data_IF_333754414946
#
_entry.id   IF_333754414946
#
_cell.length_a   1.000
_cell.length_b   1.000
_cell.length_c   1.000
_cell.angle_alpha   90.00
_cell.angle_beta   90.00
_cell.angle_gamma   90.00
#
_symmetry.space_group_name_H-M   'P 1'
#
loop_
_entity.id
_entity.type
_entity.pdbx_description
1 polymer ?
#
# COMPACT_ATOMS: atom_id res chain seq x y z
N UNK A 1 7.23 -37.41 22.51
CA UNK A 1 6.32 -38.34 23.10
C UNK A 1 7.62 -38.59 25.18
N UNK A 2 6.52 -38.58 25.54
CA UNK A 2 6.36 -38.54 27.04
C UNK A 2 6.72 -39.58 27.74
N UNK A 3 7.49 -40.02 28.09
CA UNK A 3 7.91 -41.21 29.16
C UNK A 3 8.61 -41.43 30.53
N UNK A 4 7.61 -41.41 31.27
CA UNK A 4 8.48 -41.41 32.78
C UNK A 4 8.58 -42.53 33.49
N UNK A 5 9.81 -42.61 34.39
CA UNK A 5 10.32 -44.42 34.94
C UNK A 5 10.46 -43.43 36.67
N UNK A 6 10.31 -44.20 36.90
CA UNK A 6 10.82 -44.30 38.41
C UNK A 6 12.66 -45.23 38.19
N UNK A 7 13.06 -44.57 39.57
CA UNK A 7 14.13 -45.08 40.26
C UNK A 7 14.34 -46.38 40.26
N UNK A 8 14.97 -47.88 40.12
CA UNK A 8 15.17 -48.81 41.52
C UNK A 8 14.86 -48.46 42.78
N UNK A 9 13.66 -48.94 43.27
CA UNK A 9 14.12 -49.27 45.23
C UNK A 9 13.37 -47.89 45.28
N UNK A 10 12.60 -46.99 44.46
CA UNK A 10 11.48 -46.50 45.01
C UNK A 10 10.45 -46.48 45.66
N UNK A 11 9.70 -47.56 45.00
CA UNK A 11 8.01 -48.05 45.40
C UNK A 11 8.91 -49.60 46.16
N UNK A 12 8.10 -49.51 47.71
CA UNK A 12 8.07 -51.04 47.93
C UNK A 12 6.65 -51.73 47.67
N UNK A 13 7.04 -52.76 48.31
CA UNK A 13 5.07 -53.79 48.08
C UNK A 13 4.18 -52.78 48.09
N UNK A 14 3.23 -53.39 47.29
CA UNK A 14 1.88 -52.59 47.50
C UNK A 14 1.63 -52.65 46.20
N UNK A 15 0.42 -51.83 46.22
CA UNK A 15 -0.70 -51.17 45.33
C UNK A 15 -0.35 -49.77 44.82
N UNK A 16 -0.23 -49.44 43.97
CA UNK A 16 -0.12 -47.99 43.69
C UNK A 16 -0.75 -47.41 42.47
N UNK A 17 -1.22 -46.07 42.82
CA UNK A 17 -2.07 -45.44 41.50
C UNK A 17 -1.29 -43.69 40.78
N UNK A 18 -0.75 -44.30 39.86
CA UNK A 18 -0.17 -42.95 39.10
C UNK A 18 -1.27 -42.02 38.87
N UNK A 19 -0.89 -40.66 38.71
CA UNK A 19 -2.16 -39.62 38.63
C UNK A 19 -0.95 -38.56 37.90
N UNK A 20 -1.87 -37.98 36.94
CA UNK A 20 -0.95 -36.96 36.52
C UNK A 20 -1.72 -35.20 37.14
N UNK A 21 -0.86 -34.76 37.35
CA UNK A 21 -0.62 -33.35 38.93
C UNK A 21 -1.18 -32.23 37.84
N UNK A 22 -0.81 -32.30 36.96
CA UNK A 22 -0.12 -30.95 36.07
C UNK A 22 -0.30 -31.24 35.09
N UNK A 23 -1.26 -31.22 34.01
CA UNK A 23 -0.58 -30.93 32.35
C UNK A 23 0.08 -30.01 31.58
N UNK A 24 0.60 -30.61 30.52
CA UNK A 24 1.55 -28.97 30.11
C UNK A 24 1.08 -27.96 29.45
N UNK A 25 1.55 -27.09 29.00
CA UNK A 25 0.94 -25.85 28.55
C UNK A 25 -0.18 -26.18 27.27
N UNK A 26 -1.31 -25.89 27.11
CA UNK A 26 -2.23 -25.97 26.11
C UNK A 26 -3.21 -27.00 26.33
N UNK A 27 -2.94 -27.69 27.30
CA UNK A 27 -3.72 -28.92 27.68
C UNK A 27 -4.34 -28.87 29.05
N UNK A 28 -5.33 -30.03 28.73
CA UNK A 28 -6.00 -30.02 30.52
C UNK A 28 -5.57 -31.47 30.94
N UNK A 29 -6.16 -31.54 32.40
CA UNK A 29 -5.98 -32.97 33.09
C UNK A 29 -7.37 -33.44 33.14
N UNK A 30 -7.96 -33.44 32.06
CA UNK A 30 -9.40 -34.05 32.13
C UNK A 30 -9.73 -34.49 31.00
N UNK A 31 -9.43 -36.09 31.72
CA UNK A 31 -9.55 -37.31 30.84
C UNK A 31 -8.10 -37.40 30.87
N UNK A 32 -7.49 -37.34 31.84
CA UNK A 32 -6.16 -38.05 31.72
C UNK A 32 -6.54 -39.47 33.17
N UNK A 33 -6.65 -40.32 32.54
CA UNK A 33 -7.57 -41.43 33.77
C UNK A 33 -6.06 -41.79 34.62
N UNK A 34 -6.37 -42.08 36.27
CA UNK A 34 -5.62 -42.75 37.28
C UNK A 34 -5.04 -44.21 36.30
N UNK A 35 -3.74 -44.81 36.73
CA UNK A 35 -3.31 -45.82 36.48
C UNK A 35 -2.92 -46.60 37.60
N UNK A 36 -4.02 -47.32 38.34
CA UNK A 36 -3.67 -48.64 39.13
C UNK A 36 -2.58 -49.27 38.42
N UNK A 37 -1.71 -49.86 39.33
CA UNK A 37 -0.82 -50.80 39.01
C UNK A 37 -0.53 -51.29 40.72
N UNK A 38 0.37 -53.10 40.93
CA UNK A 38 1.04 -53.35 41.65
C UNK A 38 2.12 -53.87 41.94
N UNK A 39 2.93 -53.80 43.08
CA UNK A 39 4.66 -54.23 42.80
C UNK A 39 4.24 -55.76 43.57
N UNK A 40 4.53 -56.32 43.54
CA UNK A 40 4.49 -57.99 44.09
C UNK A 40 5.69 -58.70 44.37
N UNK A 41 7.03 -58.20 43.50
CA UNK A 41 8.36 -59.04 43.18
C UNK A 41 9.51 -57.69 43.17
N UNK A 42 10.38 -58.17 44.44
CA UNK A 42 11.75 -57.36 44.49
C UNK A 42 12.57 -57.14 43.20
N UNK A 43 12.87 -56.03 42.62
CA UNK A 43 13.43 -55.70 41.56
C UNK A 43 13.02 -56.00 40.41
N UNK A 44 11.58 -56.35 40.27
CA UNK A 44 10.86 -56.09 38.78
C UNK A 44 10.54 -54.93 38.60
N UNK A 45 10.90 -54.74 37.32
CA UNK A 45 10.01 -53.69 36.41
C UNK A 45 8.65 -54.13 36.30
N UNK A 46 7.63 -53.09 36.58
CA UNK A 46 6.01 -52.99 36.17
C UNK A 46 5.86 -52.06 35.21
N UNK A 47 6.01 -52.73 33.63
CA UNK A 47 6.10 -51.93 32.26
C UNK A 47 4.52 -51.34 31.78
N UNK A 48 4.40 -50.19 31.75
CA UNK A 48 3.33 -49.71 31.70
C UNK A 48 3.06 -48.49 30.19
N UNK A 49 3.68 -48.76 29.46
CA UNK A 49 4.25 -47.85 28.54
C UNK A 49 2.92 -48.47 27.11
N UNK A 50 2.71 -49.50 27.76
CA UNK A 50 1.20 -49.69 26.54
C UNK A 50 0.14 -48.96 26.09
N UNK A 51 -0.25 -48.78 25.40
CA UNK A 51 -1.87 -48.16 24.73
C UNK A 51 -2.72 -47.98 26.00
N UNK A 52 -2.97 -49.15 26.57
CA UNK A 52 -3.72 -49.37 27.78
C UNK A 52 -3.54 -48.67 29.22
N UNK A 53 -2.58 -48.00 29.42
CA UNK A 53 -1.55 -47.24 30.33
C UNK A 53 -1.34 -45.86 29.78
N UNK A 54 -1.39 -45.61 28.56
CA UNK A 54 -1.57 -44.25 27.80
C UNK A 54 -2.10 -43.32 28.44
N UNK A 55 -1.71 -41.79 28.86
CA UNK A 55 -2.63 -41.17 29.96
C UNK A 55 -2.89 -39.47 28.68
N UNK A 56 -3.88 -39.77 27.78
CA UNK A 56 -4.06 -38.18 27.07
C UNK A 56 -4.99 -37.57 27.79
N UNK A 57 -4.22 -35.98 27.32
CA UNK A 57 -4.57 -35.15 27.74
C UNK A 57 -5.76 -34.36 26.64
N UNK A 58 -6.91 -33.54 27.33
CA UNK A 58 -7.17 -32.79 26.51
C UNK A 58 -6.10 -30.96 25.52
N UNK A 59 -6.15 -31.31 24.58
CA UNK A 59 -6.03 -29.62 24.15
C UNK A 59 -7.23 -29.11 24.63
N UNK A 60 -6.79 -27.72 24.97
CA UNK A 60 -7.28 -26.10 25.66
C UNK A 60 -8.15 -25.76 24.04
N UNK A 61 -9.66 -25.73 23.96
CA UNK A 61 -9.85 -24.93 23.03
C UNK A 61 -10.62 -23.85 23.41
N UNK A 62 -10.75 -22.50 22.07
CA UNK A 62 -11.85 -21.77 22.26
C UNK A 62 -12.78 -21.03 21.30
N UNK A 63 -13.11 -19.97 21.01
CA UNK A 63 -14.15 -19.33 20.27
C UNK A 63 -13.76 -17.71 19.34
N UNK A 64 -14.03 -17.35 18.77
CA UNK A 64 -13.56 -16.44 18.63
C UNK A 64 -15.64 -15.60 17.69
N UNK A 65 -15.78 -14.01 18.18
CA UNK A 65 -16.57 -13.78 17.94
C UNK A 65 -16.48 -12.36 17.79
N UNK A 66 -17.00 -11.39 16.40
CA UNK A 66 -17.22 -10.29 16.01
C UNK A 66 -18.22 -9.35 15.38
N UNK A 67 -18.14 -7.90 14.90
CA UNK A 67 -18.82 -7.63 14.57
C UNK A 67 -17.93 -6.59 13.14
N UNK A 68 -18.99 -7.06 11.93
CA UNK A 68 -18.36 -5.98 10.83
C UNK A 68 -18.83 -4.94 10.53
N UNK A 69 -18.24 -3.71 10.75
CA UNK A 69 -18.83 -2.58 9.91
C UNK A 69 -18.01 -1.47 8.50
N UNK A 70 -18.91 -1.25 8.25
CA UNK A 70 -17.84 -0.05 7.00
C UNK A 70 -18.43 1.74 7.54
N UNK A 71 -17.20 1.94 7.06
CA UNK A 71 -17.22 3.44 7.53
C UNK A 71 -17.94 4.63 7.21
N UNK A 72 -17.74 5.70 8.09
CA UNK A 72 -18.94 6.30 7.32
C UNK A 72 -20.25 6.19 7.78
N UNK A 73 -21.37 5.40 7.70
CA UNK A 73 -23.10 5.24 7.89
C UNK A 73 -22.53 4.47 9.77
N UNK A 74 -21.50 3.55 9.46
CA UNK A 74 -21.42 2.00 10.52
C UNK A 74 -22.26 1.47 10.48
N UNK A 75 -22.72 1.26 8.78
CA UNK A 75 -23.23 -0.07 8.24
C UNK A 75 -22.61 -1.37 8.71
N UNK A 76 -23.58 -2.28 9.35
CA UNK A 76 -23.13 -3.93 9.10
C UNK A 76 -23.06 -3.68 7.49
N UNK A 77 -21.94 -5.33 7.43
CA UNK A 77 -21.78 -5.34 6.37
C UNK A 77 -21.97 -7.09 6.31
N UNK A 78 -22.68 -7.32 6.25
CA UNK A 78 -23.21 -9.12 5.91
C UNK A 78 -22.23 -9.71 4.49
N UNK A 79 -21.87 -10.95 4.88
CA UNK A 79 -21.28 -11.71 3.84
C UNK A 79 -20.13 -11.48 3.66
N UNK A 80 -19.55 -10.99 4.76
CA UNK A 80 -17.76 -11.05 4.57
C UNK A 80 -17.04 -11.83 5.00
N UNK A 81 -16.28 -12.73 4.48
CA UNK A 81 -15.66 -14.06 4.67
C UNK A 81 -14.19 -13.21 5.24
N UNK A 82 -14.29 -14.04 6.23
CA UNK A 82 -12.76 -14.16 7.39
C UNK A 82 -12.08 -14.72 7.11
N UNK A 83 -10.95 -15.80 6.92
CA UNK A 83 -9.90 -16.79 7.00
C UNK A 83 -8.97 -16.46 8.43
N UNK A 84 -9.37 -18.03 8.59
CA UNK A 84 -8.61 -18.12 10.64
C UNK A 84 -7.40 -18.86 10.11
N UNK A 85 -6.44 -18.86 10.13
CA UNK A 85 -5.23 -20.08 10.17
C UNK A 85 -4.48 -20.60 10.99
N UNK A 86 -4.77 -21.09 11.42
CA UNK A 86 -3.58 -22.29 12.56
C UNK A 86 -2.29 -21.74 12.66
N UNK A 87 -1.18 -20.73 12.79
CA UNK A 87 0.01 -20.62 12.95
C UNK A 87 0.83 -21.47 13.23
N UNK A 88 0.35 -23.13 13.83
CA UNK A 88 1.30 -23.97 13.92
C UNK A 88 1.34 -25.16 12.72
N UNK A 89 -0.10 -25.81 12.48
CA UNK A 89 -0.36 -26.06 11.71
C UNK A 89 -0.81 -25.91 10.25
N UNK A 90 -0.85 -24.21 10.31
CA UNK A 90 -1.44 -24.17 8.59
C UNK A 90 -2.93 -24.08 8.66
N UNK A 91 -3.52 -24.99 8.98
CA UNK A 91 -4.93 -25.45 8.96
C UNK A 91 -5.91 -23.90 9.06
N UNK A 92 -6.85 -23.93 7.76
CA UNK A 92 -7.61 -22.76 8.10
C UNK A 92 -9.03 -23.05 7.79
N UNK A 93 -9.65 -22.06 8.30
CA UNK A 93 -11.51 -21.86 7.84
C UNK A 93 -11.71 -20.94 7.98
N UNK A 94 -12.77 -20.50 7.17
CA UNK A 94 -13.38 -19.38 6.93
C UNK A 94 -15.12 -18.96 7.44
N UNK A 95 -15.33 -18.05 8.20
CA UNK A 95 -16.43 -17.81 8.70
C UNK A 95 -16.93 -16.28 8.01
N UNK A 96 -18.38 -16.56 7.69
CA UNK A 96 -19.02 -15.29 6.96
C UNK A 96 -19.49 -14.48 7.96
N UNK A 97 -19.56 -13.09 7.70
CA UNK A 97 -20.71 -12.19 8.77
C UNK A 97 -22.02 -12.91 8.41
N UNK A 98 -22.97 -12.66 9.18
CA UNK A 98 -24.51 -12.40 8.67
C UNK A 98 -25.27 -11.51 8.39
N UNK A 99 -26.31 -10.96 8.22
CA UNK A 99 -27.43 -10.19 7.51
C UNK A 99 -27.15 -8.88 8.75
N UNK A 100 -26.63 -9.61 10.49
CA UNK A 100 -26.22 -8.27 11.00
C UNK A 100 -24.68 -7.82 10.95
N UNK A 101 -23.99 -8.34 10.02
CA UNK A 101 -22.47 -7.97 10.18
C UNK A 101 -22.20 -9.02 11.53
N UNK A 102 -22.32 -9.83 12.12
CA UNK A 102 -21.97 -10.65 13.45
C UNK A 102 -21.45 -12.34 12.24
N UNK A 103 -19.92 -12.47 12.99
CA UNK A 103 -19.85 -14.01 13.07
C UNK A 103 -19.31 -14.50 14.65
N UNK A 104 -18.86 -16.16 14.49
CA UNK A 104 -18.60 -16.57 15.79
C UNK A 104 -18.56 -18.01 15.29
N UNK A 105 -17.77 -18.86 16.03
CA UNK A 105 -17.08 -19.71 15.80
C UNK A 105 -17.72 -20.97 16.72
N UNK A 106 -18.13 -20.20 17.68
CA UNK A 106 -19.31 -20.97 18.70
C UNK A 106 -20.21 -21.49 18.20
N UNK A 107 -20.49 -22.80 18.89
CA UNK A 107 -21.37 -23.75 19.04
C UNK A 107 -23.03 -23.09 19.11
N UNK A 108 -22.95 -21.97 20.05
CA UNK A 108 -24.09 -21.29 20.58
C UNK A 108 -24.63 -20.57 19.43
N UNK A 109 -23.44 -20.44 18.35
CA UNK A 109 -24.16 -19.33 17.06
C UNK A 109 -24.71 -20.96 16.22
N UNK A 110 -23.91 -21.35 16.09
CA UNK A 110 -24.10 -22.58 14.42
C UNK A 110 -23.12 -24.17 14.76
N UNK A 111 -23.88 -25.28 15.29
CA UNK A 111 -23.00 -26.44 15.36
C UNK A 111 -21.52 -26.33 14.48
N UNK A 112 -20.79 -27.01 14.89
CA UNK A 112 -19.32 -27.23 14.54
C UNK A 112 -19.54 -27.70 13.25
N UNK A 113 -20.12 -28.58 12.68
CA UNK A 113 -20.12 -29.97 12.09
C UNK A 113 -21.08 -29.19 10.50
N UNK A 114 -21.79 -27.91 11.12
CA UNK A 114 -22.29 -27.02 9.65
C UNK A 114 -21.52 -25.63 9.47
N UNK A 115 -22.20 -25.11 8.34
CA UNK A 115 -22.07 -23.79 8.18
C UNK A 115 -21.80 -22.93 8.80
N UNK A 116 -21.27 -22.17 9.45
CA UNK A 116 -22.06 -20.99 10.80
C UNK A 116 -23.00 -19.59 10.31
N UNK A 117 -22.97 -19.88 8.98
CA UNK A 117 -23.92 -18.59 8.24
C UNK A 117 -24.85 -19.13 7.45
N UNK A 118 -25.14 -20.42 7.64
CA UNK A 118 -26.32 -21.19 6.83
C UNK A 118 -25.99 -21.60 5.34
N UNK A 119 -24.68 -21.94 4.75
CA UNK A 119 -24.27 -22.07 3.57
C UNK A 119 -23.79 -20.98 3.04
N UNK A 120 -23.49 -19.56 3.72
CA UNK A 120 -22.95 -18.30 3.32
C UNK A 120 -21.35 -18.82 3.12
N UNK A 121 -21.03 -19.73 3.80
CA UNK A 121 -19.40 -20.40 3.03
C UNK A 121 -19.58 -21.46 2.51
N UNK A 122 -17.83 -21.20 1.77
CA UNK A 122 -17.59 -22.85 1.28
C UNK A 122 -17.41 -24.02 2.09
N UNK A 123 -17.34 -23.96 3.45
CA UNK A 123 -17.06 -24.70 4.37
C UNK A 123 -18.52 -25.29 4.76
N UNK A 124 -18.66 -26.51 5.64
CA UNK A 124 -19.71 -27.56 5.99
C UNK A 124 -19.52 -26.68 7.86
N UNK A 125 -18.71 -26.14 8.38
CA UNK A 125 -18.66 -25.93 9.32
C UNK A 125 -16.76 -25.65 10.27
N UNK A 126 -16.57 -25.15 11.17
CA UNK A 126 -15.30 -24.50 11.92
C UNK A 126 -14.90 -25.20 13.15
N UNK A 127 -13.93 -26.22 12.73
CA UNK A 127 -13.58 -27.28 13.37
C UNK A 127 -12.05 -27.01 13.12
N UNK A 128 -10.98 -26.87 14.10
CA UNK A 128 -9.36 -26.99 14.36
C UNK A 128 -9.31 -28.27 14.92
N UNK A 129 -8.47 -29.16 13.86
CA UNK A 129 -7.50 -30.87 14.37
C UNK A 129 -8.40 -31.92 13.45
N UNK A 130 -7.99 -33.00 14.42
CA UNK A 130 -8.42 -33.83 13.44
C UNK A 130 -9.08 -34.60 14.21
N UNK A 131 -9.81 -34.50 15.16
CA UNK A 131 -11.25 -35.05 15.93
C UNK A 131 -12.17 -34.73 15.69
N UNK A 132 -13.04 -35.81 15.58
CA UNK A 132 -14.63 -35.17 15.42
C UNK A 132 -14.99 -33.90 16.12
N UNK A 133 -15.83 -32.82 15.22
CA UNK A 133 -16.40 -31.89 16.12
C UNK A 133 -17.40 -31.93 17.16
N UNK A 134 -17.58 -31.42 18.18
CA UNK A 134 -17.89 -31.39 19.23
C UNK A 134 -18.30 -30.41 19.96
N UNK A 135 -19.35 -29.84 19.68
CA UNK A 135 -20.44 -28.94 20.30
C UNK A 135 -20.09 -28.27 22.22
N UNK A 136 -19.80 -29.12 22.42
CA UNK A 136 -19.60 -28.61 23.83
C UNK A 136 -18.02 -28.15 24.50
N UNK A 137 -17.41 -28.14 23.48
CA UNK A 137 -15.99 -27.11 23.28
C UNK A 137 -15.79 -26.08 22.21
N UNK A 138 -14.66 -25.47 22.50
CA UNK A 138 -14.71 -24.25 21.36
C UNK A 138 -13.89 -25.37 19.74
N UNK A 139 -13.96 -24.37 18.94
CA UNK A 139 -13.86 -24.78 17.58
C UNK A 139 -12.25 -24.51 17.37
N UNK A 140 -11.85 -23.64 17.75
CA UNK A 140 -10.09 -23.23 17.60
C UNK A 140 -9.37 -24.08 18.68
N UNK A 141 -8.29 -25.09 18.27
CA UNK A 141 -7.35 -25.23 19.33
C UNK A 141 -6.41 -24.02 20.17
N UNK A 142 -5.97 -24.48 21.63
CA UNK A 142 -5.10 -23.64 21.72
C UNK A 142 -3.90 -23.01 20.70
N UNK A 143 -3.89 -22.55 20.49
CA UNK A 143 -2.49 -22.23 19.81
C UNK A 143 -2.57 -20.45 19.20
N UNK A 144 -1.69 -19.52 18.32
CA UNK A 144 -1.93 -18.16 17.94
C UNK A 144 -2.21 -18.49 16.66
N UNK A 145 -3.18 -17.87 16.04
CA UNK A 145 -4.33 -17.76 14.71
C UNK A 145 -4.21 -16.58 14.34
N UNK A 146 -3.84 -16.16 12.96
CA UNK A 146 -4.01 -15.03 11.69
C UNK A 146 -5.16 -14.84 11.18
N UNK A 147 -5.81 -13.73 11.54
CA UNK A 147 -7.73 -13.71 11.39
C UNK A 147 -7.21 -12.40 10.15
N UNK A 148 -7.78 -12.85 8.92
CA UNK A 148 -7.66 -12.35 7.41
C UNK A 148 -9.32 -11.94 7.12
N UNK A 149 -9.41 -10.48 6.49
CA UNK A 149 -10.33 -9.95 6.31
C UNK A 149 -10.33 -10.84 4.42
N UNK A 150 -11.24 -11.63 3.48
CA UNK A 150 -11.04 -11.10 2.46
C UNK A 150 -12.00 -10.63 1.58
N UNK A 151 -11.58 -10.64 0.33
CA UNK A 151 -12.30 -9.57 -0.30
C UNK A 151 -13.38 -10.74 -0.89
N UNK A 152 -14.42 -9.39 -1.22
CA UNK A 152 -15.88 -9.87 -1.52
C UNK A 152 -16.68 -8.81 -1.82
N UNK A 153 -17.68 -9.17 -2.65
CA UNK A 153 -18.71 -8.18 -3.56
C UNK A 153 -18.93 -7.47 -2.27
N UNK A 154 -19.51 -7.84 -0.86
CA UNK A 154 -19.33 -6.80 -0.05
C UNK A 154 -19.20 -6.10 0.97
N UNK A 155 -17.66 -5.98 0.94
CA UNK A 155 -16.78 -4.93 1.28
C UNK A 155 -15.95 -4.67 -0.33
N UNK A 156 -16.56 -4.44 -1.08
CA UNK A 156 -16.01 -3.80 -2.44
C UNK A 156 -16.46 -2.23 -2.10
N UNK A 157 -15.35 -1.67 -2.60
CA UNK A 157 -15.06 0.31 -2.03
C UNK A 157 -14.80 -0.02 -0.93
N UNK A 158 -14.31 -0.81 0.01
CA UNK A 158 -13.71 -0.58 1.26
C UNK A 158 -12.08 -1.56 1.12
N UNK A 159 -11.28 -0.69 1.74
CA UNK A 159 -9.85 -1.08 2.25
C UNK A 159 -10.16 -2.30 3.27
N UNK A 160 -9.86 -3.11 2.88
CA UNK A 160 -9.40 -4.36 3.70
C UNK A 160 -8.69 -4.25 5.25
N UNK A 161 -9.14 -4.46 6.39
CA UNK A 161 -8.42 -4.49 7.19
C UNK A 161 -7.23 -5.26 7.87
N UNK A 162 -6.19 -4.93 7.63
CA UNK A 162 -4.94 -5.93 7.99
C UNK A 162 -4.67 -6.94 8.62
N UNK A 163 -4.28 -8.20 8.26
CA UNK A 163 -4.39 -9.43 8.90
C UNK A 163 -3.84 -8.85 10.60
N UNK A 164 -4.22 -9.68 11.26
CA UNK A 164 -4.09 -9.41 13.15
C UNK A 164 -4.10 -10.93 13.85
N UNK A 165 -3.06 -10.61 14.60
CA UNK A 165 -3.11 -12.36 15.44
C UNK A 165 -4.16 -12.37 16.65
N UNK A 166 -4.46 -13.13 16.73
CA UNK A 166 -5.22 -13.78 18.40
C UNK A 166 -4.60 -15.32 18.90
N UNK A 167 -4.66 -15.38 20.04
CA UNK A 167 -4.32 -16.37 21.02
C UNK A 167 -5.29 -16.71 21.83
N UNK A 168 -5.56 -18.22 20.93
CA UNK A 168 -5.92 -19.56 22.12
C UNK A 168 -5.74 -19.87 23.42
N UNK A 169 -5.59 -19.22 24.47
CA UNK A 169 -4.34 -19.75 25.85
C UNK A 169 -5.16 -20.29 26.62
N UNK A 170 -6.59 -20.35 26.82
CA UNK A 170 -7.77 -20.84 27.97
C UNK A 170 -8.54 -21.73 27.10
N UNK A 171 -9.04 -22.59 28.06
CA UNK A 171 -10.22 -23.50 27.44
C UNK A 171 -10.71 -23.01 27.50
N UNK A 172 -12.47 -22.72 26.83
CA UNK A 172 -13.52 -22.50 26.88
C UNK A 172 -13.71 -21.30 26.88
N UNK A 173 -12.80 -19.84 26.20
CA UNK A 173 -12.04 -18.57 25.70
C UNK A 173 -13.18 -18.69 24.99
N UNK A 174 -13.94 -17.67 24.43
CA UNK A 174 -14.54 -16.58 23.58
C UNK A 174 -13.77 -15.54 23.69
N UNK A 175 -12.89 -15.39 22.50
CA UNK A 175 -12.18 -13.98 22.40
C UNK A 175 -13.31 -13.38 21.52
N UNK A 176 -13.63 -12.03 21.90
CA UNK A 176 -14.28 -11.00 21.34
C UNK A 176 -14.06 -10.16 20.68
N UNK A 177 -13.71 -9.84 19.12
CA UNK A 177 -13.12 -9.23 18.24
C UNK A 177 -13.27 -7.83 18.32
N UNK A 178 -15.29 -7.76 19.04
CA UNK A 178 -15.53 -6.38 18.98
C UNK A 178 -15.84 -5.83 17.78
N UNK A 179 -16.09 -4.59 16.95
CA UNK A 179 -16.07 -3.93 15.92
C UNK A 179 -15.16 -4.00 15.34
N UNK A 180 -15.16 -4.62 13.91
CA UNK A 180 -13.76 -4.60 13.19
C UNK A 180 -14.44 -3.87 12.15
N UNK A 181 -13.73 -2.62 11.95
CA UNK A 181 -14.64 -1.56 10.77
C UNK A 181 -13.57 -0.93 9.48
N UNK A 182 -14.10 -0.70 7.99
CA UNK A 182 -13.37 -0.76 7.09
C UNK A 182 -13.32 0.37 6.66
N UNK A 183 -12.66 1.12 6.39
CA UNK A 183 -12.57 2.70 5.79
C UNK A 183 -12.75 2.01 4.06
N UNK A 184 -13.18 3.44 3.49
CA UNK A 184 -13.45 3.56 2.32
C UNK A 184 -11.92 3.89 1.93
N UNK A 185 -11.77 2.75 0.14
CA UNK A 185 -10.84 2.73 -0.12
C UNK A 185 -10.76 4.08 -0.81
N UNK A 186 -9.78 4.73 -0.78
CA UNK A 186 -9.59 6.00 -1.28
C UNK A 186 -9.67 5.99 -2.99
N UNK A 187 -10.47 7.03 -3.26
CA UNK A 187 -9.91 7.48 -4.91
C UNK A 187 -8.93 7.98 -4.92
N UNK A 188 -7.89 7.48 -5.55
CA UNK A 188 -6.79 8.02 -6.73
C UNK A 188 -7.10 9.01 -7.36
N UNK A 189 -6.34 10.31 -7.25
CA UNK A 189 -6.73 11.73 -7.88
C UNK A 189 -5.54 12.25 -8.36
N UNK A 190 -5.71 13.16 -9.45
CA UNK A 190 -4.47 13.19 -10.57
C UNK A 190 -4.88 14.99 -10.63
N UNK A 191 -4.22 16.12 -10.67
CA UNK A 191 -3.93 16.73 -10.92
C UNK A 191 -2.59 17.59 -11.70
N UNK A 192 -2.60 17.99 -13.01
CA UNK A 192 -1.39 18.08 -13.40
C UNK A 192 -1.30 19.55 -14.50
N UNK A 193 -0.02 19.97 -14.04
CA UNK A 193 0.15 21.52 -14.72
C UNK A 193 1.63 21.69 -15.94
N UNK A 194 1.15 21.58 -16.82
CA UNK A 194 2.22 21.28 -18.00
C UNK A 194 2.83 22.99 -18.30
N UNK A 195 3.95 23.04 -18.63
CA UNK A 195 4.86 24.63 -18.52
C UNK A 195 6.21 23.82 -19.73
N UNK A 196 6.66 24.91 -19.94
CA UNK A 196 8.41 25.03 -20.06
C UNK A 196 9.33 24.47 -19.06
N UNK A 197 10.21 24.51 -19.78
CA UNK A 197 11.21 24.24 -18.41
C UNK A 197 11.57 25.52 -17.28
N UNK A 198 11.33 26.90 -17.99
CA UNK A 198 10.87 28.01 -17.50
C UNK A 198 10.04 28.11 -16.57
N UNK A 199 8.96 26.87 -16.79
CA UNK A 199 7.73 27.49 -16.03
C UNK A 199 6.78 28.01 -16.72
N UNK A 200 6.78 28.44 -18.04
CA UNK A 200 5.87 29.47 -18.93
C UNK A 200 5.01 28.67 -19.41
N UNK A 201 3.91 28.78 -19.82
CA UNK A 201 2.69 28.45 -20.67
C UNK A 201 3.35 28.58 -22.18
N UNK A 202 4.37 28.86 -22.83
CA UNK A 202 4.65 29.53 -24.45
C UNK A 202 5.94 29.27 -24.58
N UNK A 203 5.78 28.34 -25.40
CA UNK A 203 7.43 27.88 -25.77
C UNK A 203 7.47 28.44 -27.18
N UNK A 204 9.14 29.02 -27.79
CA UNK A 204 9.44 28.79 -28.79
C UNK A 204 9.48 28.22 -29.71
N UNK A 205 9.04 27.68 -31.28
CA UNK A 205 9.48 26.69 -32.31
C UNK A 205 10.92 26.34 -32.08
N UNK A 206 11.05 25.31 -31.72
CA UNK A 206 12.74 24.44 -32.31
C UNK A 206 12.93 23.45 -32.61
N UNK A 207 14.06 23.27 -32.72
CA UNK A 207 14.76 21.86 -32.82
C UNK A 207 14.72 20.86 -31.66
N UNK A 208 14.83 21.65 -30.46
CA UNK A 208 14.79 20.65 -29.09
C UNK A 208 13.93 21.45 -28.41
N UNK A 209 12.65 21.04 -27.97
CA UNK A 209 11.65 21.72 -27.06
C UNK A 209 11.40 20.95 -26.13
N UNK A 210 11.19 21.20 -24.90
CA UNK A 210 11.26 20.24 -23.86
C UNK A 210 9.54 20.91 -22.51
N UNK A 211 8.59 20.36 -22.43
CA UNK A 211 7.48 20.05 -21.93
C UNK A 211 7.66 19.34 -20.77
N UNK A 212 7.61 19.99 -19.80
CA UNK A 212 7.43 19.55 -17.86
C UNK A 212 6.23 19.71 -17.50
N UNK A 213 5.55 18.62 -17.48
CA UNK A 213 4.41 18.42 -16.66
C UNK A 213 4.71 18.14 -14.91
N UNK A 214 4.16 18.51 -14.45
CA UNK A 214 3.65 18.76 -12.51
C UNK A 214 2.52 17.46 -12.58
N UNK A 215 2.50 16.49 -12.29
CA UNK A 215 1.83 16.07 -11.72
C UNK A 215 1.60 15.73 -10.16
N UNK A 216 0.62 16.43 -9.86
CA UNK A 216 0.03 16.32 -8.43
C UNK A 216 -0.86 14.82 -8.16
N UNK A 217 -0.40 13.81 -7.31
CA UNK A 217 -1.28 12.86 -7.04
C UNK A 217 -1.75 12.41 -5.40
N UNK A 218 -3.06 12.06 -5.26
CA UNK A 218 -3.37 12.23 -3.98
C UNK A 218 -4.28 10.83 -4.11
N UNK A 219 -4.06 9.84 -2.83
CA UNK A 219 -5.44 9.02 -2.55
C UNK A 219 -4.27 7.49 -2.66
N UNK A 220 -2.77 7.86 -3.06
CA UNK A 220 -2.01 6.53 -3.07
C UNK A 220 -1.71 5.89 -1.88
N UNK A 221 -1.47 4.38 -2.18
CA UNK A 221 -0.95 3.58 -1.49
C UNK A 221 0.21 3.61 -0.91
N UNK A 222 1.21 3.72 0.15
CA UNK A 222 1.94 3.99 0.36
C UNK A 222 2.61 2.84 -0.11
N UNK A 223 3.82 2.77 -0.35
CA UNK A 223 4.96 1.65 -0.68
C UNK A 223 4.32 0.79 -2.12
N UNK A 224 3.06 0.98 -2.62
CA UNK A 224 2.87 0.70 -3.66
C UNK A 224 3.54 1.32 -5.14
N UNK A 225 4.11 0.34 -5.93
CA UNK A 225 4.65 1.12 -7.06
C UNK A 225 3.56 1.17 -8.16
N UNK A 226 4.00 2.54 -8.66
CA UNK A 226 3.22 3.15 -9.37
C UNK A 226 3.72 3.46 -11.06
N UNK A 227 2.96 3.45 -12.16
CA UNK A 227 3.48 3.79 -13.27
C UNK A 227 2.85 5.22 -14.08
N UNK A 228 3.31 6.36 -14.44
CA UNK A 228 2.85 7.55 -14.66
C UNK A 228 2.82 7.51 -15.97
N UNK A 229 2.28 7.50 -16.94
CA UNK A 229 2.20 7.13 -18.68
C UNK A 229 1.73 8.81 -19.36
N UNK A 230 2.50 9.00 -20.01
CA UNK A 230 1.64 10.35 -20.00
C UNK A 230 2.27 10.89 -21.95
N UNK A 231 1.56 11.57 -22.98
CA UNK A 231 1.83 11.88 -24.39
C UNK A 231 1.33 13.55 -24.49
N UNK A 232 1.72 13.55 -25.50
CA UNK A 232 1.02 15.72 -25.77
C UNK A 232 0.10 15.10 -27.46
N UNK A 233 -0.77 16.47 -27.25
CA UNK A 233 -2.38 16.33 -28.06
C UNK A 233 -1.99 17.14 -28.77
N UNK A 234 -2.37 17.48 -29.66
CA UNK A 234 -2.33 18.66 -30.46
C UNK A 234 -3.75 19.17 -30.54
N UNK A 235 -4.38 20.35 -29.82
CA UNK A 235 -5.33 20.60 -29.43
C UNK A 235 -6.73 21.17 -30.09
N UNK A 236 -6.43 21.42 -31.32
CA UNK A 236 -7.37 22.05 -32.19
C UNK A 236 -7.69 20.91 -33.26
N UNK A 237 -6.25 19.83 -33.49
CA UNK A 237 -6.97 18.39 -34.15
C UNK A 237 -7.48 17.67 -33.16
N UNK A 238 -7.44 17.50 -31.89
CA UNK A 238 -7.67 16.66 -31.02
C UNK A 238 -7.19 15.28 -31.19
N UNK A 239 -5.60 15.24 -31.65
CA UNK A 239 -5.15 14.13 -32.10
C UNK A 239 -3.49 13.81 -31.28
N UNK A 240 -2.95 12.84 -31.16
CA UNK A 240 -1.63 12.67 -31.01
C UNK A 240 -0.67 13.31 -31.64
N UNK A 241 0.42 14.04 -31.29
CA UNK A 241 1.07 14.54 -31.25
C UNK A 241 1.87 13.27 -32.29
N UNK A 242 2.33 13.19 -33.33
CA UNK A 242 3.17 12.38 -34.13
C UNK A 242 4.74 13.35 -34.82
N UNK A 243 5.81 13.03 -34.27
CA UNK A 243 7.14 13.49 -35.00
C UNK A 243 7.71 12.55 -34.98
N UNK A 244 8.11 12.25 -36.58
CA UNK A 244 8.72 11.32 -37.23
C UNK A 244 8.66 10.14 -37.09
N UNK A 245 7.14 9.84 -36.83
CA UNK A 245 6.09 8.87 -36.80
C UNK A 245 6.22 7.92 -35.35
N UNK A 246 6.65 8.72 -34.45
CA UNK A 246 6.50 8.56 -33.37
C UNK A 246 5.64 9.25 -32.11
N UNK A 247 4.66 8.70 -31.39
CA UNK A 247 4.03 9.69 -30.65
C UNK A 247 5.14 9.99 -29.59
N UNK A 248 4.57 11.42 -29.05
CA UNK A 248 5.40 12.29 -28.18
C UNK A 248 5.01 11.86 -26.54
N UNK A 249 5.31 10.66 -26.28
CA UNK A 249 5.18 10.07 -25.01
C UNK A 249 6.70 10.30 -24.05
N UNK A 250 6.09 9.79 -22.89
CA UNK A 250 7.09 9.21 -21.99
C UNK A 250 6.40 8.57 -20.64
N UNK A 251 7.15 7.77 -19.98
CA UNK A 251 6.43 7.44 -18.65
C UNK A 251 7.16 7.08 -17.66
N UNK A 252 7.05 7.31 -16.03
CA UNK A 252 7.38 7.26 -14.95
C UNK A 252 7.27 6.34 -14.24
N UNK A 253 7.98 5.72 -13.91
CA UNK A 253 7.77 4.66 -12.39
C UNK A 253 8.52 5.14 -11.26
N UNK A 254 7.39 4.89 -9.85
CA UNK A 254 7.72 5.28 -8.60
C UNK A 254 6.86 4.16 -7.75
N UNK A 255 7.61 4.43 -6.60
CA UNK A 255 7.19 3.76 -5.63
C UNK A 255 6.49 5.04 -4.74
N UNK A 256 5.30 5.01 -4.06
CA UNK A 256 4.49 5.97 -3.28
C UNK A 256 5.35 5.92 -1.98
N UNK A 257 5.94 7.10 -1.79
CA UNK A 257 6.37 7.19 0.03
C UNK A 257 5.46 7.78 0.69
N UNK A 258 4.42 8.56 -0.09
CA UNK A 258 3.43 9.02 0.87
C UNK A 258 2.09 8.99 0.11
N UNK A 259 1.19 9.32 0.78
CA UNK A 259 -0.50 9.03 0.37
C UNK A 259 -0.75 10.42 -1.06
N UNK A 260 0.16 11.33 -0.61
CA UNK A 260 -0.06 12.83 -1.35
C UNK A 260 1.34 12.57 -2.11
N UNK A 261 1.34 12.80 -3.60
CA UNK A 261 2.83 12.92 -3.77
C UNK A 261 2.92 13.62 -5.39
N UNK A 262 3.75 14.90 -5.17
CA UNK A 262 4.48 15.35 -6.47
C UNK A 262 5.28 14.90 -7.18
N UNK A 263 5.24 14.38 -8.52
CA UNK A 263 6.11 13.81 -9.51
C UNK A 263 6.35 14.64 -10.96
N UNK A 264 7.12 14.60 -11.44
CA UNK A 264 7.67 14.98 -12.72
C UNK A 264 7.54 14.75 -13.65
N UNK A 265 7.14 14.47 -15.03
CA UNK A 265 7.77 13.89 -16.35
C UNK A 265 7.88 15.11 -17.51
N UNK A 266 8.85 14.65 -18.32
CA UNK A 266 9.67 16.15 -19.56
C UNK A 266 9.24 14.91 -20.52
N UNK A 267 8.83 15.78 -21.88
CA UNK A 267 8.57 15.41 -22.96
C UNK A 267 9.66 16.20 -24.31
N UNK A 268 10.57 15.48 -24.17
CA UNK A 268 11.69 16.52 -25.22
C UNK A 268 11.26 16.11 -26.70
N UNK A 269 11.12 17.49 -27.75
CA UNK A 269 10.84 16.95 -29.33
C UNK A 269 11.26 17.95 -30.09
N UNK A 270 10.88 17.75 -31.37
CA UNK A 270 11.95 18.80 -32.48
C UNK A 270 9.57 19.25 -32.41
N UNK A 271 9.90 20.96 -31.98
CA UNK A 271 8.70 21.59 -32.30
C UNK A 271 9.22 22.34 -33.33
N UNK A 272 9.61 22.52 -34.41
CA UNK A 272 10.09 23.17 -35.57
C UNK A 272 8.80 23.74 -36.67
N UNK A 273 8.10 22.29 -36.65
CA UNK A 273 6.96 23.04 -37.49
C UNK A 273 5.84 23.10 -36.97
N UNK A 274 6.07 23.29 -35.57
CA UNK A 274 4.68 23.55 -34.26
C UNK A 274 4.00 25.10 -33.92
N UNK A 275 5.35 25.57 -34.31
CA UNK A 275 4.96 27.48 -34.31
C UNK A 275 3.32 27.13 -34.67
N UNK A 276 2.62 28.05 -33.62
CA UNK A 276 1.37 29.19 -33.54
C UNK A 276 0.23 27.40 -33.03
N UNK A 277 0.71 26.48 -32.69
CA UNK A 277 -0.06 25.29 -32.01
C UNK A 277 -0.24 25.19 -30.68
N UNK A 278 -1.24 24.51 -30.28
CA UNK A 278 -1.31 24.22 -28.76
C UNK A 278 -1.15 22.95 -28.37
N UNK A 279 -0.60 22.68 -27.53
CA UNK A 279 -0.60 21.51 -26.92
C UNK A 279 -0.87 21.22 -26.11
N UNK A 280 -1.44 19.69 -25.50
CA UNK A 280 -2.33 19.47 -24.38
C UNK A 280 -1.72 17.89 -24.15
N UNK A 281 -1.11 18.05 -22.80
CA UNK A 281 -0.76 17.03 -21.93
C UNK A 281 -1.87 16.13 -21.70
N UNK A 282 -1.63 15.03 -22.02
CA UNK A 282 -2.32 13.68 -21.00
C UNK A 282 -1.63 12.81 -20.40
N UNK A 283 -2.35 12.14 -19.15
CA UNK A 283 -2.15 11.08 -18.84
C UNK A 283 -2.89 9.59 -18.46
N UNK A 284 -2.17 8.61 -17.62
CA UNK A 284 -3.07 7.95 -17.12
C UNK A 284 -1.92 6.82 -15.91
N UNK A 285 -2.39 7.18 -15.00
CA UNK A 285 -1.67 6.48 -13.76
C UNK A 285 -2.52 4.72 -13.53
N UNK A 286 -1.12 4.06 -13.67
CA UNK A 286 -1.69 2.57 -13.45
C UNK A 286 -0.97 2.23 -11.71
N UNK A 287 -1.28 1.28 -11.51
CA UNK A 287 -0.63 0.50 -10.05
C UNK A 287 0.00 -0.71 -10.78
N UNK A 288 0.70 -1.10 -10.30
CA UNK A 288 1.73 -1.94 -10.65
C UNK A 288 2.04 -2.93 -9.36
N UNK A 289 0.83 -3.28 -8.63
CA UNK A 289 0.87 -4.40 -7.21
C UNK A 289 0.74 -5.66 -8.04
N UNK A 290 0.24 -5.60 -9.34
CA UNK A 290 0.42 -7.05 -9.86
C UNK A 290 1.15 -6.83 -11.30
N UNK A 291 2.56 -6.62 -11.15
CA UNK A 291 3.06 -6.30 -12.79
C UNK A 291 2.70 -6.74 -14.26
N UNK A 292 2.68 -8.13 -13.78
CA UNK A 292 1.76 -8.83 -14.90
C UNK A 292 0.51 -8.80 -15.58
N UNK A 293 -0.09 -7.33 -14.82
CA UNK A 293 -1.71 -7.13 -15.52
C UNK A 293 -1.82 -5.87 -14.70
N UNK A 294 -1.37 -4.80 -14.96
CA UNK A 294 -1.12 -3.50 -14.97
C UNK A 294 -2.71 -2.86 -14.76
N UNK A 295 -2.84 -2.49 -13.66
CA UNK A 295 -4.42 -1.44 -13.42
C UNK A 295 -4.25 -0.34 -13.54
N UNK A 296 -4.72 0.47 -14.80
CA UNK A 296 -5.48 1.90 -14.58
C UNK A 296 -6.00 2.67 -13.12
N UNK A 297 -5.68 3.36 -12.28
CA UNK A 297 -6.36 3.93 -11.50
C UNK A 297 -7.11 5.06 -11.42
N UNK A 298 -6.54 6.10 -12.15
CA UNK A 298 -6.83 7.53 -12.80
C UNK A 298 -6.37 7.95 -13.89
N UNK A 299 -6.73 9.12 -14.35
CA UNK A 299 -6.59 9.66 -15.99
C UNK A 299 -6.71 11.48 -15.89
N UNK A 300 -6.06 11.71 -16.42
CA UNK A 300 -6.04 13.45 -16.82
C UNK A 300 -6.39 13.65 -18.28
N UNK A 301 -7.41 13.51 -19.07
CA UNK A 301 -7.56 13.57 -20.19
C UNK A 301 -8.05 14.81 -20.53
N UNK A 302 -7.96 15.78 -20.48
CA UNK A 302 -9.41 16.79 -21.23
C UNK A 302 -8.01 17.43 -21.65
N UNK A 303 -9.08 17.45 -23.22
CA UNK A 303 -8.53 18.69 -24.06
C UNK A 303 -8.28 19.63 -24.23
N UNK A 304 -9.44 20.16 -23.81
CA UNK A 304 -9.68 21.60 -22.99
C UNK A 304 -8.93 22.37 -21.63
N UNK A 305 -8.23 21.69 -20.99
CA UNK A 305 -7.57 22.17 -19.78
C UNK A 305 -6.63 23.43 -20.02
N UNK A 306 -7.01 24.43 -19.53
CA UNK A 306 -5.57 25.42 -19.78
C UNK A 306 -4.25 25.21 -18.84
N UNK A 307 -4.97 24.49 -17.69
CA UNK A 307 -3.60 24.16 -17.02
C UNK A 307 -2.36 22.86 -17.19
N UNK A 308 -3.01 21.92 -18.41
CA UNK A 308 -2.18 21.23 -19.63
C UNK A 308 -1.69 21.82 -20.95
N UNK A 309 -2.37 22.76 -21.10
CA UNK A 309 -2.11 23.66 -22.25
C UNK A 309 -0.60 24.22 -22.26
N UNK A 310 0.20 23.78 -23.64
CA UNK A 310 0.93 24.95 -24.29
C UNK A 310 1.51 25.50 -25.55
N UNK A 311 1.31 26.33 -25.34
CA UNK A 311 1.30 27.12 -27.04
C UNK A 311 2.88 27.07 -27.64
N UNK A 312 3.00 26.71 -28.25
CA UNK A 312 4.35 26.69 -29.12
C UNK A 312 4.10 27.99 -30.24
N UNK A 313 4.65 29.05 -30.04
CA UNK A 313 5.17 30.41 -30.55
C UNK A 313 6.23 29.85 -31.81
N UNK A 314 5.47 31.01 -32.59
CA UNK A 314 6.62 31.08 -33.95
C UNK A 314 7.55 31.53 -33.70
N UNK A 315 8.80 31.45 -34.45
CA UNK A 315 9.66 31.88 -34.12
C UNK A 315 9.94 33.58 -35.04
N UNK A 316 9.71 34.61 -34.70
CA UNK A 316 9.44 36.25 -35.57
C UNK A 316 10.66 35.40 -36.64
N UNK A 317 10.77 35.88 -37.53
CA UNK A 317 11.20 35.64 -39.07
C UNK A 317 11.67 37.37 -38.75
N UNK A 318 13.24 37.26 -39.06
CA UNK A 318 14.30 38.32 -39.07
C UNK A 318 13.90 39.01 -40.29
N UNK A 319 13.61 40.10 -40.27
CA UNK A 319 13.47 40.62 -42.21
C UNK A 319 14.96 40.57 -42.43
N UNK A 320 14.81 40.33 -43.95
CA UNK A 320 16.21 39.79 -44.45
C UNK A 320 16.48 41.17 -44.80
N UNK A 321 17.90 41.46 -44.76
CA UNK A 321 18.63 42.69 -44.56
C UNK A 321 18.68 43.15 -46.55
N UNK A 322 17.72 44.11 -46.79
CA UNK A 322 18.06 44.41 -47.99
C UNK A 322 19.49 43.85 -48.83
N UNK A 323 19.53 43.20 -49.40
CA UNK A 323 20.91 42.95 -50.68
C UNK A 323 21.17 44.37 -51.35
N UNK A 324 22.28 45.09 -50.67
CA UNK A 324 22.56 46.26 -51.80
C UNK A 324 23.09 45.54 -52.63
N UNK A 325 23.09 45.47 -54.24
CA UNK A 325 23.75 45.98 -55.50
C UNK A 325 23.81 47.19 -56.13
N UNK A 326 24.51 47.80 -55.76
CA UNK A 326 25.30 48.66 -56.95
C UNK A 326 26.81 48.99 -56.15
N UNK A 327 27.99 48.79 -57.16
CA UNK A 327 28.67 49.31 -57.03
C UNK A 327 28.93 50.28 -58.56
N UNK A 328 29.27 51.24 -58.51
CA UNK A 328 30.96 51.48 -58.42
C UNK A 328 31.27 52.89 -58.34
N UNK A 329 33.07 52.97 -57.57
CA UNK A 329 33.65 54.14 -57.83
C UNK A 329 33.93 54.61 -56.78
N UNK A 330 35.46 54.95 -56.53
CA UNK A 330 36.55 55.49 -55.51
C UNK A 330 36.83 56.87 -55.96
N UNK A 331 37.58 58.04 -55.74
CA UNK A 331 38.07 58.08 -54.21
C UNK A 331 37.86 59.40 -53.74
N UNK A 332 38.42 59.21 -52.14
CA UNK A 332 39.11 60.09 -51.63
C UNK A 332 39.02 61.09 -50.46
N UNK A 333 39.73 60.69 -49.29
CA UNK A 333 40.00 61.92 -48.24
C UNK A 333 39.10 62.26 -47.36
N UNK A 334 39.70 61.50 -46.10
CA UNK A 334 39.65 62.32 -44.69
C UNK A 334 38.76 63.21 -44.42
N UNK A 335 38.54 62.37 -42.98
CA UNK A 335 38.80 62.96 -41.26
C UNK A 335 38.23 61.80 -40.88
N UNK A 336 39.00 61.42 -39.65
CA UNK A 336 38.09 60.92 -38.30
C UNK A 336 37.12 61.88 -37.59
N UNK A 337 35.99 61.60 -37.06
CA UNK A 337 35.85 61.68 -35.79
C UNK A 337 35.33 60.39 -34.94
N UNK A 338 34.67 60.06 -33.84
CA UNK A 338 35.04 59.17 -33.73
C UNK A 338 33.30 60.30 -32.53
N UNK A 339 32.13 59.12 -32.85
CA UNK A 339 31.12 58.96 -31.91
C UNK A 339 30.34 57.83 -32.20
N UNK A 340 30.42 56.66 -31.15
CA UNK A 340 29.82 55.42 -30.96
C UNK A 340 28.07 55.72 -29.90
N UNK A 341 26.96 55.56 -30.20
CA UNK A 341 26.04 55.81 -29.48
C UNK A 341 26.15 54.89 -28.11
N UNK A 342 26.68 55.37 -27.12
CA UNK A 342 26.37 54.80 -25.94
C UNK A 342 24.92 54.26 -25.46
N UNK A 343 25.01 52.93 -25.69
CA UNK A 343 23.46 52.41 -25.19
C UNK A 343 23.44 52.29 -23.52
N UNK A 344 23.48 53.45 -22.46
CA UNK A 344 24.05 53.08 -21.56
C UNK A 344 22.73 53.03 -20.50
N UNK A 345 22.79 51.62 -19.92
CA UNK A 345 22.20 50.60 -19.25
C UNK A 345 23.40 51.56 -17.96
N UNK A 346 22.79 52.21 -16.83
CA UNK A 346 23.42 52.53 -15.95
C UNK A 346 22.91 51.48 -14.57
N UNK A 347 22.35 50.32 -14.79
CA UNK A 347 21.92 49.37 -13.99
C UNK A 347 23.23 48.76 -12.81
N UNK A 348 23.52 49.47 -11.65
CA UNK A 348 24.91 49.38 -11.01
C UNK A 348 24.57 47.55 -9.75
N UNK A 349 24.80 46.93 -11.01
CA UNK A 349 24.51 45.50 -10.41
C UNK A 349 25.15 44.65 -9.11
N UNK A 350 26.08 45.89 -8.71
CA UNK A 350 26.69 45.74 -7.32
C UNK A 350 25.89 45.95 -6.13
N UNK A 351 24.35 46.82 -6.68
CA UNK A 351 23.24 46.97 -5.42
C UNK A 351 22.62 45.64 -5.64
N UNK A 352 22.40 44.66 -6.64
CA UNK A 352 21.25 44.11 -6.36
C UNK A 352 22.28 42.48 -5.59
N UNK A 353 23.84 42.40 -5.99
CA UNK A 353 24.57 41.57 -5.30
C UNK A 353 24.56 42.00 -3.51
N UNK A 354 24.63 43.15 -3.13
CA UNK A 354 24.74 43.75 -1.96
C UNK A 354 23.41 43.72 -1.28
N UNK A 355 22.16 43.42 -1.99
CA UNK A 355 20.95 43.07 -1.27
C UNK A 355 20.36 41.71 -0.99
N UNK A 356 21.64 41.27 -1.98
CA UNK A 356 21.02 39.40 -2.41
C UNK A 356 21.90 38.84 -0.51
N UNK A 357 23.10 39.79 -0.43
CA UNK A 357 24.13 38.90 0.32
C UNK A 357 23.23 39.62 1.74
N UNK A 358 22.65 40.27 2.18
CA UNK A 358 22.10 40.95 3.39
C UNK A 358 20.87 40.03 3.20
N UNK A 359 20.37 39.77 2.29
CA UNK A 359 18.98 38.29 2.90
C UNK A 359 19.14 36.85 3.15
N UNK A 360 20.27 36.42 2.99
CA UNK A 360 21.40 35.12 3.22
C UNK A 360 21.44 35.71 4.40
N UNK A 361 22.33 36.49 5.08
CA UNK A 361 21.98 37.02 6.37
C UNK A 361 21.10 36.57 7.19
N UNK A 362 20.05 36.95 7.24
CA UNK A 362 18.48 37.30 7.75
C UNK A 362 18.03 35.90 7.89
N UNK A 363 18.41 35.15 6.75
CA UNK A 363 17.47 33.84 6.73
C UNK A 363 18.38 32.94 7.45
N UNK A 364 19.78 33.12 7.72
CA UNK A 364 20.37 32.49 8.22
C UNK A 364 20.49 32.50 9.71
N UNK A 365 20.47 33.69 10.26
CA UNK A 365 20.29 34.82 12.02
C UNK A 365 18.97 33.83 11.67
N UNK A 366 17.42 33.84 11.59
CA UNK A 366 16.03 33.61 12.00
C UNK A 366 15.84 31.95 12.21
N UNK A 367 16.87 31.04 11.65
CA UNK A 367 17.35 29.56 11.61
C UNK A 367 17.95 29.72 12.63
N UNK A 368 19.10 30.06 13.02
CA UNK A 368 19.94 30.08 13.92
C UNK A 368 19.06 30.33 15.41
N UNK A 369 18.74 31.27 15.68
CA UNK A 369 17.68 31.50 16.86
C UNK A 369 15.89 30.85 17.03
N UNK A 370 15.56 30.12 16.01
CA UNK A 370 14.51 28.90 15.99
C UNK A 370 15.31 27.83 16.44
N UNK A 371 16.47 27.54 15.87
CA UNK A 371 17.19 25.87 16.60
C UNK A 371 17.11 26.18 18.35
N UNK A 372 17.68 27.54 18.86
CA UNK A 372 18.06 27.81 20.01
C UNK A 372 16.62 27.62 21.30
N UNK A 373 15.80 28.16 20.46
CA UNK A 373 14.36 28.23 21.03
C UNK A 373 13.38 26.84 21.07
N UNK A 374 14.05 25.44 20.58
CA UNK A 374 13.97 24.39 20.70
C UNK A 374 14.83 23.85 21.93
N UNK A 375 15.78 24.16 22.34
CA UNK A 375 16.54 23.32 23.61
C UNK A 375 16.68 24.03 24.68
N UNK A 376 15.40 24.80 25.02
CA UNK A 376 15.22 25.50 26.32
C UNK A 376 14.18 25.01 26.79
#
# INVERSE_FOLDING_TARGET
EGIASTSADLLPYGKFRIVESEAPDGYLTDGAKPIDFTITENGKIVDLTDEAHSIYNQIKRGDIEGVKIGAGTHKRLANVPFRITSKTTGENHVVVTDDNGQFSTSAEWASHKHNTNAGKTSEDGVWFGTSEPDDSKGALLYDTYIIEELRSDSNKGFELIPPFEIVVSRNNLVIDLGTLTDEYEKEISIHTTATSKDGEKTILAGKEVTIVDTVKLDGLTKGTKYQLKGWQMLKEENAELIIDGKRVENDYTFVADDEEMKVEISYTFNASALGGKNLVTFEELYDLSNPDEPKKVTEHKDITDDGQTVTIKEVPEVPDTPKDTDTPDTPSTVTKTSDSPKTGDNTNIYAYLAMLGLSCVGLGSMLYFKRRRKKA
#
